data_IF_862871557122
#
_entry.id   IF_862871557122
#
_cell.length_a   1.000
_cell.length_b   1.000
_cell.length_c   1.000
_cell.angle_alpha   90.00
_cell.angle_beta   90.00
_cell.angle_gamma   90.00
#
_symmetry.space_group_name_H-M   'P 1'
#
loop_
_entity.id
_entity.type
_entity.pdbx_description
1 polymer ?
#
# COMPACT_ATOMS: atom_id res chain seq x y z
N UNK A 1 8.12 28.32 -38.21
CA UNK A 1 7.30 28.00 -36.74
C UNK A 1 7.95 26.33 -36.17
N UNK A 2 8.77 26.74 -35.16
CA UNK A 2 8.94 24.73 -35.15
C UNK A 2 8.69 24.77 -33.79
N UNK A 3 7.65 23.94 -33.36
CA UNK A 3 6.35 23.87 -32.14
C UNK A 3 7.44 23.14 -30.93
N UNK A 4 7.69 24.16 -30.33
CA UNK A 4 8.60 23.98 -28.71
C UNK A 4 7.45 22.10 -27.99
N UNK A 5 8.20 21.12 -28.69
CA UNK A 5 7.62 19.84 -27.62
C UNK A 5 7.62 20.22 -25.99
N UNK A 6 6.65 20.32 -25.28
CA UNK A 6 7.13 20.36 -24.48
C UNK A 6 7.51 18.77 -23.46
N UNK A 7 8.41 18.70 -23.23
CA UNK A 7 8.92 17.64 -22.60
C UNK A 7 8.76 17.31 -21.05
N UNK A 8 7.96 16.54 -20.89
CA UNK A 8 7.37 16.09 -19.18
C UNK A 8 8.27 14.91 -18.60
N UNK A 9 8.38 15.29 -17.71
CA UNK A 9 9.04 14.27 -17.21
C UNK A 9 8.00 13.67 -16.25
N UNK A 10 7.78 11.66 -16.82
CA UNK A 10 7.03 11.38 -15.61
C UNK A 10 7.02 11.58 -14.54
N UNK A 11 6.10 11.79 -14.23
CA UNK A 11 5.97 11.88 -12.44
C UNK A 11 5.88 9.90 -12.10
N UNK A 12 6.93 9.91 -10.48
CA UNK A 12 6.93 8.28 -10.19
C UNK A 12 5.49 7.81 -10.00
N UNK A 13 5.20 6.87 -9.77
CA UNK A 13 4.41 6.14 -9.29
C UNK A 13 3.99 6.07 -7.77
N UNK A 14 2.82 6.14 -6.94
CA UNK A 14 2.99 6.33 -6.03
C UNK A 14 2.90 4.24 -5.38
N UNK A 15 3.19 4.91 -4.16
CA UNK A 15 3.77 2.93 -3.75
C UNK A 15 3.44 3.19 -2.45
N UNK A 16 3.09 1.88 -2.17
CA UNK A 16 2.39 1.57 -0.48
C UNK A 16 2.94 0.01 -0.38
N UNK A 17 4.28 0.39 0.31
CA UNK A 17 4.66 -1.62 1.31
C UNK A 17 3.92 -1.73 2.45
N UNK A 18 3.05 -2.74 2.62
CA UNK A 18 2.62 -2.97 4.04
C UNK A 18 3.37 -4.31 4.85
N UNK A 19 3.92 -3.94 6.32
CA UNK A 19 4.08 -5.01 6.62
C UNK A 19 3.00 -5.63 7.33
N UNK A 20 2.52 -7.12 7.77
CA UNK A 20 1.48 -7.31 8.54
C UNK A 20 2.12 -8.42 9.30
N UNK A 21 1.55 -8.56 10.71
CA UNK A 21 1.56 -9.66 11.12
C UNK A 21 -0.23 -10.32 11.82
N UNK A 22 -0.01 -11.43 12.15
CA UNK A 22 -1.18 -12.15 12.98
C UNK A 22 -0.93 -12.33 14.72
N UNK A 23 -1.76 -12.59 15.09
CA UNK A 23 -1.18 -13.59 16.24
C UNK A 23 -1.44 -14.81 16.63
N UNK A 24 -0.09 -15.45 16.42
CA UNK A 24 0.02 -16.94 16.27
C UNK A 24 -0.77 -17.38 17.31
N UNK A 25 -1.34 -17.18 18.29
CA UNK A 25 -2.02 -17.81 19.45
C UNK A 25 -3.16 -18.11 19.08
N UNK A 26 -4.00 -16.92 18.61
CA UNK A 26 -5.50 -17.18 18.00
C UNK A 26 -5.18 -17.12 16.35
N UNK A 27 -5.91 -18.08 15.36
CA UNK A 27 -5.91 -18.19 14.38
C UNK A 27 -7.01 -17.32 13.67
N UNK A 28 -7.62 -17.00 14.23
CA UNK A 28 -8.80 -15.84 13.99
C UNK A 28 -8.61 -14.70 14.10
N UNK A 29 -7.46 -14.40 14.93
CA UNK A 29 -6.92 -12.97 15.00
C UNK A 29 -6.76 -12.16 13.48
N UNK A 30 -7.18 -11.17 13.53
CA UNK A 30 -7.21 -10.15 12.37
C UNK A 30 -5.27 -9.84 12.17
N UNK A 31 -5.42 -9.54 10.90
CA UNK A 31 -3.91 -9.23 10.92
C UNK A 31 -4.05 -7.51 10.79
N UNK A 32 -2.68 -7.15 11.41
CA UNK A 32 -2.31 -5.61 12.16
C UNK A 32 -1.49 -5.60 11.16
N UNK A 33 -1.18 -4.25 11.01
CA UNK A 33 0.37 -3.38 10.55
C UNK A 33 0.64 -3.34 11.29
N UNK A 34 2.18 -3.61 10.97
CA UNK A 34 3.69 -3.54 11.77
C UNK A 34 4.49 -2.46 11.68
N UNK A 35 4.25 -2.01 10.05
CA UNK A 35 4.96 -1.22 9.66
C UNK A 35 4.23 -0.82 8.37
N UNK A 36 4.10 0.36 7.74
CA UNK A 36 3.84 1.19 6.31
C UNK A 36 4.87 2.19 5.30
N UNK A 37 5.18 1.82 4.90
CA UNK A 37 6.16 2.76 3.92
C UNK A 37 5.02 3.38 2.65
N UNK A 38 5.03 4.86 2.26
CA UNK A 38 4.48 5.44 1.31
C UNK A 38 5.95 5.86 0.28
N UNK A 39 5.54 6.02 -0.70
CA UNK A 39 6.15 6.88 -1.34
C UNK A 39 5.34 7.39 -2.30
N UNK A 40 5.56 8.66 -2.77
CA UNK A 40 4.10 10.04 -3.27
C UNK A 40 3.18 9.90 -2.36
N UNK A 41 1.68 9.97 -2.47
CA UNK A 41 0.59 9.73 -1.73
C UNK A 41 -0.30 8.83 -1.50
N UNK A 42 -0.98 8.78 -0.24
CA UNK A 42 -1.70 7.05 -0.31
C UNK A 42 -3.25 7.87 0.14
N UNK A 43 -3.60 9.25 -0.57
CA UNK A 43 -4.65 9.58 -0.20
C UNK A 43 -5.73 9.06 -0.68
N UNK A 44 -6.88 8.46 0.15
CA UNK A 44 -7.15 9.20 1.47
C UNK A 44 -6.83 7.67 2.41
N UNK A 45 -6.45 7.15 1.96
CA UNK A 45 -6.28 6.04 2.76
C UNK A 45 -5.12 6.06 4.10
N UNK A 46 -4.13 7.65 4.22
CA UNK A 46 -3.16 6.97 5.13
C UNK A 46 -3.40 7.15 6.49
N UNK A 47 -5.06 7.25 6.88
CA UNK A 47 -5.33 7.13 8.45
C UNK A 47 -4.83 5.09 8.54
N UNK A 48 -5.66 5.03 7.80
CA UNK A 48 -5.66 3.08 7.67
C UNK A 48 -3.71 2.51 7.71
N UNK A 49 -3.15 3.51 7.25
CA UNK A 49 -1.52 2.66 7.00
C UNK A 49 -0.77 3.09 8.62
N UNK A 50 -1.47 2.89 9.74
CA UNK A 50 -1.08 3.09 10.92
C UNK A 50 -0.25 2.07 11.33
N UNK A 51 0.32 2.14 12.46
CA UNK A 51 0.73 0.77 13.36
C UNK A 51 -0.50 0.19 13.92
N UNK A 52 -1.06 -0.72 14.07
CA UNK A 52 -2.00 -1.61 14.76
C UNK A 52 -3.37 -1.63 13.81
N UNK A 53 -3.28 -0.74 12.69
CA UNK A 53 -4.27 -0.98 12.36
C UNK A 53 -4.89 -2.43 11.65
N UNK A 54 -6.19 -2.54 10.94
CA UNK A 54 -6.71 -3.88 10.06
C UNK A 54 -5.54 -3.92 8.85
N UNK A 55 -5.11 -4.42 8.44
CA UNK A 55 -4.82 -4.96 7.24
C UNK A 55 -5.81 -4.86 6.34
N UNK A 56 -6.76 -5.72 6.20
CA UNK A 56 -7.60 -5.78 5.37
C UNK A 56 -8.12 -4.26 4.91
N UNK A 57 -8.41 -3.52 6.25
CA UNK A 57 -9.08 -1.88 5.56
C UNK A 57 -8.39 -1.19 5.26
N UNK A 58 -6.85 -1.24 5.88
CA UNK A 58 -6.11 -0.67 4.90
C UNK A 58 -6.00 -0.96 3.04
N UNK A 59 -5.81 -2.28 2.69
CA UNK A 59 -5.78 -2.69 1.33
C UNK A 59 -7.09 -2.68 0.75
N UNK A 60 -8.45 -2.67 1.30
CA UNK A 60 -9.32 -2.37 1.02
C UNK A 60 -9.75 -0.98 0.02
N UNK A 61 -9.36 0.26 1.40
CA UNK A 61 -9.14 1.35 0.77
C UNK A 61 -8.48 1.81 0.03
N UNK A 62 -7.14 1.23 -0.09
CA UNK A 62 -5.70 1.28 -1.34
C UNK A 62 -6.31 0.77 -2.53
N UNK A 63 -7.00 0.01 -2.81
CA UNK A 63 -8.34 -0.99 -3.82
C UNK A 63 -9.17 0.09 -4.01
N UNK A 64 -9.59 0.37 -3.86
CA UNK A 64 -10.89 1.16 -4.21
C UNK A 64 -10.14 2.78 -4.62
N UNK A 65 -9.05 3.12 -4.23
CA UNK A 65 -9.02 4.33 -4.37
C UNK A 65 -7.46 4.19 -5.75
N UNK A 66 -7.80 3.10 -6.38
CA UNK A 66 -6.63 3.14 -7.60
C UNK A 66 -5.41 2.22 -7.75
N UNK A 67 -4.88 1.37 -6.80
CA UNK A 67 -3.91 0.93 -5.82
C UNK A 67 -4.07 -0.32 -6.31
N UNK A 68 -3.18 -0.68 -7.28
CA UNK A 68 -3.00 -2.15 -7.62
C UNK A 68 -2.22 -2.73 -6.92
N UNK A 69 -2.57 -4.54 -6.28
CA UNK A 69 -1.63 -4.99 -5.46
C UNK A 69 -0.31 -5.83 -6.34
N UNK A 70 0.49 -5.20 -6.29
CA UNK A 70 1.77 -6.09 -7.24
C UNK A 70 1.95 -7.04 -6.21
N UNK A 71 2.56 -7.44 -4.87
CA UNK A 71 2.71 -8.35 -3.84
C UNK A 71 1.81 -8.80 -3.26
N UNK A 72 1.96 -9.50 -2.49
CA UNK A 72 1.20 -10.34 -1.25
C UNK A 72 1.88 -11.50 -0.97
N UNK A 73 2.89 -11.37 -0.34
CA UNK A 73 3.53 -12.53 0.39
C UNK A 73 3.27 -12.83 1.66
N UNK A 74 3.01 -14.11 2.13
CA UNK A 74 2.89 -14.86 3.36
C UNK A 74 4.10 -15.23 3.81
N UNK A 75 4.86 -14.90 4.77
CA UNK A 75 5.86 -15.26 5.83
C UNK A 75 5.29 -16.14 6.96
N UNK A 76 4.80 -17.06 6.78
CA UNK A 76 3.76 -17.49 8.32
C UNK A 76 2.70 -16.92 9.13
N UNK A 77 3.19 -16.55 10.28
CA UNK A 77 2.58 -15.22 10.82
C UNK A 77 2.47 -13.77 10.58
N UNK A 78 3.39 -13.70 9.17
CA UNK A 78 3.51 -11.96 9.27
C UNK A 78 2.97 -12.12 7.55
N UNK A 79 3.29 -11.20 6.89
CA UNK A 79 3.20 -10.90 5.62
C UNK A 79 3.98 -9.39 4.73
N UNK A 80 3.97 -9.87 3.55
CA UNK A 80 4.38 -8.38 2.89
C UNK A 80 2.99 -7.92 1.71
N UNK A 81 2.87 -6.74 1.70
CA UNK A 81 2.03 -6.84 0.65
C UNK A 81 2.43 -5.14 -0.14
N UNK A 82 2.65 -4.71 -1.24
CA UNK A 82 3.29 -3.55 -1.88
C UNK A 82 2.12 -3.42 -2.99
N UNK A 83 1.47 -2.13 -2.98
CA UNK A 83 0.11 -1.57 -3.74
C UNK A 83 0.91 -0.68 -4.45
N UNK A 84 0.35 -0.21 -6.00
CA UNK A 84 0.87 0.44 -7.05
C UNK A 84 0.29 1.55 -6.92
N UNK A 85 -0.10 3.05 -7.80
CA UNK A 85 -0.89 3.43 -8.70
C UNK A 85 -0.37 4.29 -9.18
N UNK A 86 -0.34 4.54 -10.94
CA UNK A 86 -0.41 5.54 -11.35
C UNK A 86 -0.33 6.81 -10.91
N UNK A 87 0.80 7.59 -11.33
CA UNK A 87 0.59 8.87 -10.96
C UNK A 87 0.07 10.21 -11.92
#
# INVERSE_FOLDING_TARGET
MIGNQSVSIPKPPDSVTILWQRNPLDRRAPRTIVEASVIGSAKPCQRLLQNGMRYRDAAECLRSNGFEQITSERLGVFGLAVFVRES
#
